data_IF_985074599945
#
_entry.id   IF_985074599945
#
_cell.length_a   1.000
_cell.length_b   1.000
_cell.length_c   1.000
_cell.angle_alpha   90.00
_cell.angle_beta   90.00
_cell.angle_gamma   90.00
#
_symmetry.space_group_name_H-M   'P 1'
#
loop_
_entity.id
_entity.type
_entity.pdbx_description
1 polymer ?
#
# COMPACT_ATOMS: atom_id res chain seq x y z
N UNK A 1 4.60 9.30 -10.56
CA UNK A 1 4.33 9.77 -9.56
C UNK A 1 2.72 9.00 -9.28
N UNK A 2 2.60 8.35 -8.17
CA UNK A 2 1.37 7.90 -7.33
C UNK A 2 0.39 8.83 -7.93
N UNK A 3 -0.96 8.18 -8.06
CA UNK A 3 -2.29 8.24 -7.97
C UNK A 3 -2.33 9.36 -6.63
N UNK A 4 -3.33 10.34 -6.34
CA UNK A 4 -4.01 10.70 -4.65
C UNK A 4 -4.11 9.71 -4.39
N UNK A 5 -5.26 8.84 -4.47
CA UNK A 5 -5.72 7.68 -4.00
C UNK A 5 -4.37 6.97 -3.43
N UNK A 6 -3.93 6.24 -4.46
CA UNK A 6 -2.87 5.22 -3.99
C UNK A 6 -2.03 5.89 -2.86
N UNK A 7 -1.64 7.03 -3.40
CA UNK A 7 -0.92 7.71 -1.73
C UNK A 7 -1.50 7.85 -0.19
N UNK A 8 -2.86 8.35 -0.70
CA UNK A 8 -4.01 8.35 0.50
C UNK A 8 -3.84 7.19 1.35
N UNK A 9 -4.10 5.57 -0.03
CA UNK A 9 -3.67 4.67 0.77
C UNK A 9 -2.37 4.27 1.41
N UNK A 10 -1.49 4.21 0.78
CA UNK A 10 0.19 3.86 1.64
C UNK A 10 0.31 4.50 2.59
N UNK A 11 -0.36 6.40 2.94
CA UNK A 11 0.16 7.35 4.66
C UNK A 11 -0.94 6.57 5.35
N UNK A 12 -2.17 6.08 5.10
CA UNK A 12 -3.19 5.59 5.74
C UNK A 12 -2.03 4.09 6.23
N UNK A 13 -1.65 3.49 5.61
CA UNK A 13 -0.51 2.40 6.13
C UNK A 13 0.65 2.55 7.05
N UNK A 14 1.13 3.71 6.71
CA UNK A 14 2.37 3.97 7.36
C UNK A 14 2.16 4.62 8.01
N UNK A 15 0.18 4.90 8.55
CA UNK A 15 0.40 6.00 9.61
C UNK A 15 -0.40 4.56 10.75
N UNK A 16 -0.56 3.44 10.90
CA UNK A 16 -0.56 2.57 11.48
C UNK A 16 -0.08 1.46 11.77
N UNK A 17 0.86 1.67 10.92
CA UNK A 17 2.36 0.55 11.49
C UNK A 17 2.99 0.81 12.53
N UNK A 18 3.22 0.29 13.57
CA UNK A 18 3.88 0.20 15.00
C UNK A 18 4.99 0.97 14.96
N UNK A 19 6.36 0.43 13.74
CA UNK A 19 7.28 0.73 13.08
C UNK A 19 7.62 1.09 12.03
N UNK A 20 8.41 1.90 11.30
CA UNK A 20 8.96 2.22 10.16
C UNK A 20 7.40 3.08 9.41
N UNK A 21 6.66 3.43 9.69
CA UNK A 21 6.05 4.69 9.48
C UNK A 21 6.32 6.08 8.41
N UNK A 22 7.52 6.35 9.79
CA UNK A 22 8.28 7.75 9.06
C UNK A 22 9.33 7.42 7.92
N UNK A 23 9.61 6.27 7.79
CA UNK A 23 10.49 5.79 6.67
C UNK A 23 9.78 5.45 5.27
N UNK A 24 8.38 4.74 5.88
CA UNK A 24 7.64 4.50 4.48
C UNK A 24 6.77 5.95 4.08
N UNK A 25 6.89 6.68 4.68
CA UNK A 25 6.48 8.01 4.33
C UNK A 25 7.36 9.07 3.25
N UNK A 26 8.33 8.62 4.17
CA UNK A 26 9.65 9.21 3.21
C UNK A 26 9.82 8.71 1.92
N UNK A 27 9.63 7.39 1.87
CA UNK A 27 9.84 6.72 0.28
C UNK A 27 8.75 6.97 -0.50
N UNK A 28 7.49 6.95 0.25
CA UNK A 28 6.07 7.56 -0.76
C UNK A 28 6.22 8.80 -1.02
N UNK A 29 6.73 9.93 -0.41
CA UNK A 29 7.14 10.96 -1.18
C UNK A 29 8.07 10.90 -2.50
N UNK A 30 9.28 10.19 -2.20
CA UNK A 30 10.33 10.45 -3.46
C UNK A 30 9.42 9.21 -4.52
N UNK A 31 8.75 8.37 -4.05
CA UNK A 31 8.52 7.26 -5.03
C UNK A 31 7.90 7.44 -6.61
N UNK A 32 8.46 6.91 -7.31
CA UNK A 32 7.56 6.96 -8.80
C UNK A 32 6.97 5.62 -9.35
N UNK A 33 6.14 5.93 -9.72
CA UNK A 33 5.44 4.46 -10.58
C UNK A 33 5.86 3.90 -11.75
N UNK A 34 6.33 2.51 -12.02
CA UNK A 34 7.44 2.21 -12.80
C UNK A 34 6.71 1.39 -13.81
N UNK A 35 5.10 0.38 -13.12
CA UNK A 35 4.41 -0.03 -14.15
C UNK A 35 3.04 -0.33 -12.95
N UNK A 36 1.75 -0.91 -13.69
CA UNK A 36 0.83 -1.64 -12.92
C UNK A 36 -0.72 -0.84 -13.47
N UNK A 37 -1.72 -1.64 -12.45
CA UNK A 37 -2.87 -0.69 -12.83
C UNK A 37 -3.79 -1.01 -11.57
N UNK A 38 -4.68 -1.40 -11.97
CA UNK A 38 -5.86 -1.08 -10.90
C UNK A 38 -5.72 -2.12 -9.71
N UNK A 39 -5.55 -3.31 -9.67
CA UNK A 39 -4.72 -4.08 -8.39
C UNK A 39 -3.43 -3.96 -8.21
N UNK A 40 -2.25 -3.60 -9.08
CA UNK A 40 -1.40 -3.51 -8.73
C UNK A 40 -0.18 -1.89 -9.27
N UNK A 41 0.29 -1.72 -8.06
CA UNK A 41 1.66 -0.44 -8.52
C UNK A 41 2.97 -1.37 -8.43
N UNK A 42 4.05 -1.30 -9.59
CA UNK A 42 5.29 -1.42 -9.10
C UNK A 42 5.91 -0.41 -8.54
N UNK A 43 6.85 0.17 -7.97
CA UNK A 43 7.30 1.31 -7.66
C UNK A 43 8.34 1.75 -7.63
N UNK A 44 9.04 2.57 -8.30
CA UNK A 44 10.81 2.81 -7.53
C UNK A 44 11.02 3.94 -6.69
N UNK A 45 12.01 3.32 -5.30
CA UNK A 45 12.22 4.47 -4.63
C UNK A 45 13.60 4.69 -4.50
N UNK A 46 14.37 6.11 -4.87
CA UNK A 46 15.56 6.28 -4.34
C UNK A 46 16.52 5.72 -3.78
N UNK A 47 17.58 5.28 -3.86
CA UNK A 47 18.11 3.99 -3.30
C UNK A 47 18.57 5.20 -1.62
N UNK A 48 18.79 6.00 -1.72
CA UNK A 48 19.23 7.11 -0.74
C UNK A 48 18.25 7.62 0.28
N UNK A 49 17.18 6.82 0.10
CA UNK A 49 15.76 6.92 1.03
C UNK A 49 15.78 5.93 2.29
N UNK A 50 15.18 6.39 3.23
CA UNK A 50 15.35 5.86 4.96
C UNK A 50 14.99 4.44 4.66
N UNK A 51 15.28 3.30 5.19
CA UNK A 51 15.03 1.99 4.74
C UNK A 51 14.21 1.43 6.12
N UNK A 52 13.05 0.90 5.82
CA UNK A 52 12.24 -0.17 6.76
C UNK A 52 13.67 -1.34 6.93
N UNK A 53 13.32 -1.40 8.61
CA UNK A 53 13.85 -2.79 8.99
C UNK A 53 12.69 -3.76 9.06
N UNK A 54 12.50 -4.49 8.26
CA UNK A 54 11.16 -5.05 7.68
C UNK A 54 12.21 -6.01 6.84
N UNK A 55 11.72 -7.19 6.65
CA UNK A 55 12.32 -8.62 6.01
C UNK A 55 11.18 -8.18 4.36
N UNK A 56 11.99 -8.70 3.40
CA UNK A 56 11.26 -9.02 2.23
C UNK A 56 10.15 -9.04 2.13
N UNK A 57 8.92 -8.89 1.38
CA UNK A 57 7.52 -9.42 1.12
C UNK A 57 6.80 -8.05 1.87
N UNK A 58 4.87 -8.47 1.81
CA UNK A 58 4.24 -7.53 2.01
C UNK A 58 4.58 -7.16 3.45
N UNK A 59 4.31 -5.49 3.73
CA UNK A 59 4.44 -5.56 5.42
C UNK A 59 3.59 -6.02 5.71
N UNK A 60 3.06 -6.09 7.21
CA UNK A 60 1.84 -6.67 8.20
C UNK A 60 0.76 -6.22 7.42
N UNK A 61 -0.46 -6.60 6.94
CA UNK A 61 -1.85 -5.96 6.70
C UNK A 61 -2.44 -5.31 8.25
N UNK A 62 -2.47 -4.17 7.79
CA UNK A 62 -3.19 -2.97 8.66
C UNK A 62 -4.12 -2.68 8.03
N UNK A 63 -4.51 -2.64 6.53
CA UNK A 63 -4.97 -2.13 5.77
C UNK A 63 -6.31 -2.91 4.88
N UNK A 64 -7.33 -2.99 5.22
CA UNK A 64 -8.45 -4.22 5.09
C UNK A 64 -9.39 -3.23 4.31
N UNK A 65 -10.19 -3.70 2.75
CA UNK A 65 -10.97 -3.43 2.05
C UNK A 65 -12.28 -3.56 2.46
N UNK A 66 -13.58 -2.68 2.81
CA UNK A 66 -14.69 -3.30 3.13
C UNK A 66 -16.08 -2.93 2.04
N UNK A 67 -17.19 -3.35 1.91
CA UNK A 67 -17.92 -3.36 0.70
C UNK A 67 -19.12 -2.07 1.67
N UNK A 68 -19.63 -1.60 1.00
CA UNK A 68 -20.97 -0.72 1.43
C UNK A 68 -21.90 -1.49 3.06
N UNK A 69 -21.61 -2.96 3.02
CA UNK A 69 -22.23 -3.56 4.21
C UNK A 69 -20.84 -3.35 5.35
N UNK A 70 -19.88 -3.56 5.03
CA UNK A 70 -19.24 -3.24 6.05
C UNK A 70 -18.33 -5.07 5.82
N UNK A 71 -18.67 -5.73 5.01
CA UNK A 71 -18.02 -6.98 4.96
C UNK A 71 -16.93 -6.46 3.91
N UNK A 72 -15.79 -7.41 4.60
CA UNK A 72 -14.44 -7.45 4.21
C UNK A 72 -13.80 -8.48 3.03
N UNK A 73 -13.58 -7.74 2.06
CA UNK A 73 -13.62 -8.09 0.62
C UNK A 73 -12.44 -7.72 0.20
N UNK A 74 -11.48 -7.57 0.77
CA UNK A 74 -9.68 -7.71 0.65
C UNK A 74 -9.05 -6.27 0.99
N UNK A 75 -7.53 -6.38 1.12
CA UNK A 75 -6.96 -5.95 1.63
C UNK A 75 -5.87 -4.83 0.89
N UNK A 76 -5.04 -3.97 1.37
CA UNK A 76 -4.32 -3.07 0.58
C UNK A 76 -2.94 -3.29 1.55
N UNK A 77 -1.91 -3.92 0.30
CA UNK A 77 -0.72 -4.44 0.68
C UNK A 77 0.46 -3.65 0.48
N UNK A 78 1.49 -3.06 0.91
CA UNK A 78 3.05 -2.44 0.42
C UNK A 78 4.00 -3.52 0.99
N UNK A 79 4.47 -3.29 -0.53
CA UNK A 79 5.79 -4.44 -0.88
C UNK A 79 7.08 -3.98 -0.82
N UNK A 80 7.91 -4.35 0.08
CA UNK A 80 9.17 -4.19 0.60
C UNK A 80 10.28 -5.01 -0.10
N UNK A 81 11.60 -4.99 -0.68
CA UNK A 81 12.55 -5.39 -0.58
C UNK A 81 13.69 -4.50 -0.42
N UNK A 82 14.59 -4.72 0.33
CA UNK A 82 16.20 -4.64 1.27
C UNK A 82 15.62 -2.96 1.98
N UNK A 83 14.40 -3.01 2.71
CA UNK A 83 13.66 -2.20 3.04
C UNK A 83 13.30 -1.22 2.43
N UNK A 84 13.19 -1.39 0.64
CA UNK A 84 12.24 0.01 0.12
C UNK A 84 11.18 -0.71 -0.42
N UNK A 85 10.15 0.09 -0.50
CA UNK A 85 9.07 -0.07 -1.18
C UNK A 85 8.93 -0.42 -2.12
N UNK A 86 8.46 -1.36 -3.00
CA UNK A 86 8.78 -1.93 -4.36
C UNK A 86 7.49 -1.77 -5.11
N UNK A 87 6.40 -1.97 -4.09
CA UNK A 87 4.77 -2.17 -4.70
C UNK A 87 4.01 -1.41 -3.58
N UNK A 88 2.60 -1.44 -4.22
CA UNK A 88 1.39 -1.49 -3.52
C UNK A 88 0.57 -2.22 -4.69
N UNK A 89 -0.16 -3.51 -3.65
CA UNK A 89 -1.08 -4.63 -4.26
C UNK A 89 -2.37 -4.13 -3.51
N UNK A 90 -3.67 -4.35 -4.54
CA UNK A 90 -5.02 -4.56 -3.30
C UNK A 90 -4.79 -5.94 -3.43
N UNK A 91 -5.40 -6.91 -2.81
CA UNK A 91 -6.06 -8.24 -3.03
C UNK A 91 -7.31 -7.94 -2.47
N UNK A 92 -8.06 -8.82 -3.43
CA UNK A 92 -9.59 -9.01 -3.08
C UNK A 92 -10.29 -10.45 -2.71
N UNK A 93 -11.13 -10.35 -1.87
CA UNK A 93 -11.97 -12.05 -1.47
C UNK A 93 -13.09 -12.55 -2.99
N UNK A 94 -13.27 -13.23 -3.72
CA UNK A 94 -13.92 -13.30 -4.46
C UNK A 94 -13.38 -13.46 -5.63
N UNK A 95 -14.46 -13.43 -6.90
CA UNK A 95 -13.63 -14.41 -8.36
C UNK A 95 -13.73 -12.94 -9.47
N UNK A 96 -14.10 -11.96 -8.69
CA UNK A 96 -13.90 -10.95 -9.63
C UNK A 96 -13.03 -9.54 -9.15
N UNK A 97 -12.35 -9.43 -9.78
CA UNK A 97 -11.34 -8.31 -9.57
C UNK A 97 -11.52 -7.01 -9.59
N UNK A 98 -11.06 -6.24 -8.43
CA UNK A 98 -11.65 -4.62 -8.50
C UNK A 98 -10.63 -3.89 -9.87
N UNK A 99 -11.65 -2.96 -10.64
CA UNK A 99 -11.53 -2.56 -11.60
C UNK A 99 -10.69 -0.89 -11.51
N UNK A 100 -10.20 -0.85 -10.11
CA UNK A 100 -9.60 0.67 -9.57
C UNK A 100 -9.44 0.00 -7.80
N UNK A 101 -8.73 1.11 -7.30
CA UNK A 101 -8.32 0.98 -6.13
C UNK A 101 -9.43 1.95 -5.08
N UNK A 102 -9.21 1.40 -4.08
CA UNK A 102 -10.69 1.31 -3.27
C UNK A 102 -10.52 2.94 -2.50
N UNK A 103 -11.63 3.80 -2.03
CA UNK A 103 -11.87 4.75 -1.57
C UNK A 103 -11.45 4.27 0.06
N UNK A 104 -10.88 5.71 0.57
CA UNK A 104 -10.43 5.44 2.19
C UNK A 104 -11.71 5.09 2.68
N UNK A 105 -12.93 5.77 2.45
CA UNK A 105 -13.85 4.89 3.62
C UNK A 105 -14.29 3.88 3.63
N UNK A 106 -13.89 3.35 2.25
CA UNK A 106 -13.95 1.69 2.70
C UNK A 106 -12.72 0.94 2.71
N UNK A 107 -11.96 1.68 4.01
CA UNK A 107 -10.94 1.05 4.01
C UNK A 107 -10.62 0.93 5.43
N UNK A 108 -10.24 0.25 6.34
CA UNK A 108 -9.94 -0.01 7.55
C UNK A 108 -8.92 -0.32 8.11
N UNK A 109 -8.18 0.66 8.82
CA UNK A 109 -6.95 0.48 9.69
C UNK A 109 -6.72 0.24 10.70
N UNK A 110 -6.09 -1.03 11.47
CA UNK A 110 -6.53 -1.65 12.60
C UNK A 110 -4.61 -1.20 13.48
#
# INVERSE_FOLDING_TARGET
>A
MLAPRVRDLVAAVAAALPDGGAELRAQLVAATVADGGATHLDVTVPDESPRLEHPDGPLPTVATVVDDAGELVGEVQVWVRDGLMVGVEQTWYGDTPPTGWPDLAHVRVG
#
